data_IF_475414160977
#
_entry.id   IF_475414160977
#
_cell.length_a   1.000
_cell.length_b   1.000
_cell.length_c   1.000
_cell.angle_alpha   90.00
_cell.angle_beta   90.00
_cell.angle_gamma   90.00
#
_symmetry.space_group_name_H-M   'P 1'
#
loop_
_entity.id
_entity.type
_entity.pdbx_description
1 polymer ?
#
# COMPACT_ATOMS: atom_id res chain seq x y z
N UNK A 1 37.95 -19.67 -9.54
CA UNK A 1 37.75 -20.77 -8.15
C UNK A 1 36.36 -20.99 -8.33
N UNK A 2 36.59 -22.81 -8.68
CA UNK A 2 35.68 -23.46 -8.62
C UNK A 2 35.09 -23.65 -7.46
N UNK A 3 34.10 -23.66 -6.78
CA UNK A 3 33.35 -24.27 -5.00
C UNK A 3 33.22 -25.63 -5.44
N UNK A 4 33.72 -26.17 -4.81
CA UNK A 4 33.64 -27.79 -4.46
C UNK A 4 32.34 -28.04 -3.67
N UNK A 5 31.11 -27.97 -3.99
CA UNK A 5 30.35 -28.15 -3.41
C UNK A 5 29.85 -29.27 -3.28
N UNK A 6 29.67 -29.88 -1.98
CA UNK A 6 29.65 -31.22 -1.58
C UNK A 6 28.24 -31.80 -1.98
N UNK A 7 28.39 -33.23 -1.94
CA UNK A 7 26.50 -33.79 -2.54
C UNK A 7 25.69 -33.49 -1.24
N UNK A 8 26.02 -33.01 0.12
CA UNK A 8 25.28 -32.61 0.98
C UNK A 8 24.88 -31.24 0.98
N UNK A 9 25.88 -30.49 0.73
CA UNK A 9 25.16 -29.01 0.52
C UNK A 9 24.24 -29.24 -1.20
N UNK A 10 24.49 -29.92 -2.18
CA UNK A 10 23.44 -29.63 -2.90
C UNK A 10 21.98 -30.44 -2.76
N UNK A 11 22.25 -30.99 -1.89
CA UNK A 11 21.26 -31.93 -1.54
C UNK A 11 19.83 -30.76 -0.34
N UNK A 12 20.55 -30.06 0.42
CA UNK A 12 20.41 -28.87 1.49
C UNK A 12 19.68 -28.01 0.38
N UNK A 13 20.31 -27.46 -0.78
CA UNK A 13 20.13 -26.66 -1.58
C UNK A 13 18.87 -26.55 -2.00
N UNK A 14 18.43 -28.04 -2.86
CA UNK A 14 17.18 -28.62 -3.21
C UNK A 14 16.03 -28.51 -2.18
N UNK A 15 16.50 -29.00 -1.06
CA UNK A 15 15.40 -28.91 -0.24
C UNK A 15 15.09 -27.04 0.54
N UNK A 16 15.87 -26.52 0.03
CA UNK A 16 15.59 -25.45 0.49
C UNK A 16 14.68 -24.56 -0.92
N UNK A 17 15.08 -25.06 -1.78
CA UNK A 17 14.56 -24.93 -2.98
C UNK A 17 13.35 -25.15 -3.00
N UNK A 18 12.20 -26.72 -2.92
CA UNK A 18 11.39 -27.05 -2.84
C UNK A 18 10.63 -26.29 -1.84
N UNK A 19 10.85 -25.89 -0.75
CA UNK A 19 10.18 -25.23 0.29
C UNK A 19 9.59 -23.99 0.01
N UNK A 20 10.68 -22.89 -1.16
CA UNK A 20 10.28 -21.75 -1.50
C UNK A 20 9.54 -21.83 -2.50
N UNK A 21 9.87 -23.16 -3.14
CA UNK A 21 8.67 -23.33 -4.58
C UNK A 21 7.15 -23.98 -3.64
N UNK A 22 7.22 -24.30 -2.84
CA UNK A 22 5.60 -24.80 -2.51
C UNK A 22 5.07 -23.44 -1.41
N UNK A 23 6.02 -22.11 -0.93
CA UNK A 23 5.88 -21.00 -0.47
C UNK A 23 5.27 -20.08 -1.50
N UNK A 24 5.99 -20.02 -2.37
CA UNK A 24 5.47 -19.33 -4.06
C UNK A 24 4.07 -19.12 -4.16
N UNK A 25 3.76 -20.95 -4.44
CA UNK A 25 2.27 -20.89 -4.77
C UNK A 25 1.26 -20.17 -3.76
N UNK A 26 1.35 -20.64 -2.75
CA UNK A 26 0.65 -19.92 -1.47
C UNK A 26 0.73 -18.40 -1.37
N UNK A 27 2.03 -17.89 -2.22
CA UNK A 27 2.27 -16.21 -2.00
C UNK A 27 1.62 -15.97 -2.89
N UNK A 28 1.34 -16.63 -4.10
CA UNK A 28 0.27 -15.75 -5.53
C UNK A 28 -0.90 -15.51 -4.48
N UNK A 29 -1.88 -16.23 -3.66
CA UNK A 29 -2.84 -15.97 -3.26
C UNK A 29 -2.96 -14.84 -1.78
N UNK A 30 -1.55 -15.19 -1.19
CA UNK A 30 -1.57 -13.94 -0.09
C UNK A 30 -1.35 -12.88 -0.74
N UNK A 31 -0.99 -12.89 -2.03
CA UNK A 31 -0.60 -11.54 -2.52
C UNK A 31 -1.81 -10.52 -2.97
N UNK A 32 -2.77 -11.09 -3.45
CA UNK A 32 -4.45 -10.68 -4.15
C UNK A 32 -4.68 -10.27 -2.72
N UNK A 33 -4.76 -10.88 -1.91
CA UNK A 33 -5.37 -11.00 -0.86
C UNK A 33 -4.97 -9.81 0.19
N UNK A 34 -3.70 -9.86 0.22
CA UNK A 34 -3.03 -8.25 0.77
C UNK A 34 -3.08 -7.27 0.21
N UNK A 35 -3.02 -7.44 -0.99
CA UNK A 35 -3.43 -5.91 -1.94
C UNK A 35 -4.57 -5.47 -2.34
N UNK A 36 -5.60 -6.87 -2.22
CA UNK A 36 -7.25 -6.01 -2.06
C UNK A 36 -7.56 -5.56 -0.59
N UNK A 37 -7.51 -6.32 0.61
CA UNK A 37 -7.49 -5.59 2.19
C UNK A 37 -6.55 -4.72 2.63
N UNK A 38 -5.41 -4.10 2.08
CA UNK A 38 -4.59 -3.05 1.74
C UNK A 38 -4.84 -1.92 1.42
N UNK A 39 -5.82 -2.21 0.54
CA UNK A 39 -6.29 -1.46 -0.94
C UNK A 39 -7.77 -0.20 -0.04
N UNK A 40 -8.27 -1.33 0.67
CA UNK A 40 -9.68 -0.66 1.53
C UNK A 40 -9.59 0.33 2.17
N UNK A 41 -8.39 0.49 3.22
CA UNK A 41 -8.73 2.25 3.51
C UNK A 41 -8.50 3.08 2.43
N UNK A 42 -7.60 3.05 1.74
CA UNK A 42 -7.30 3.70 0.60
C UNK A 42 -8.38 4.06 -0.02
N UNK A 43 -9.65 3.18 -0.31
CA UNK A 43 -10.80 3.36 -1.01
C UNK A 43 -11.42 4.24 0.03
N UNK A 44 -11.74 3.68 1.06
CA UNK A 44 -12.13 4.57 2.21
C UNK A 44 -12.16 5.57 2.64
N UNK A 45 -10.59 6.23 3.05
CA UNK A 45 -10.15 7.46 2.36
C UNK A 45 -10.67 8.51 1.19
N UNK A 46 -10.66 7.59 0.22
CA UNK A 46 -11.17 8.55 -1.07
C UNK A 46 -12.61 8.85 -1.09
N UNK A 47 -13.28 7.56 -0.55
CA UNK A 47 -14.85 8.01 -0.56
C UNK A 47 -15.04 8.97 0.36
N UNK A 48 -14.18 8.96 1.82
CA UNK A 48 -14.70 10.13 2.59
C UNK A 48 -14.70 11.30 2.35
N UNK A 49 -13.23 11.54 1.56
CA UNK A 49 -12.92 12.87 1.30
C UNK A 49 -14.19 13.11 -0.22
N UNK A 50 -14.33 12.14 -1.08
CA UNK A 50 -15.52 12.70 -2.29
C UNK A 50 -16.67 12.83 -1.50
N UNK A 51 -16.88 12.28 -0.15
CA UNK A 51 -18.67 12.60 -0.37
C UNK A 51 -18.56 13.49 0.91
N UNK A 52 -17.65 14.34 1.51
CA UNK A 52 -17.80 15.33 2.79
C UNK A 52 -16.97 16.65 1.94
N UNK A 53 -16.16 16.65 0.93
CA UNK A 53 -15.81 17.91 0.25
C UNK A 53 -17.00 18.62 -0.43
N UNK A 54 -18.04 18.32 -0.95
CA UNK A 54 -18.85 18.64 -1.86
C UNK A 54 -19.86 19.14 -0.17
N UNK A 55 -20.30 18.45 0.47
CA UNK A 55 -21.12 19.26 1.45
C UNK A 55 -20.30 20.07 2.50
N UNK A 56 -18.83 19.80 2.60
CA UNK A 56 -18.38 21.25 2.87
C UNK A 56 -18.31 23.02 2.46
N UNK A 57 -18.09 22.29 0.74
CA UNK A 57 -17.93 23.62 -0.43
C UNK A 57 -19.60 24.07 -0.72
N UNK A 58 -20.41 23.49 -0.37
CA UNK A 58 -21.76 23.82 -0.33
C UNK A 58 -22.54 24.72 1.13
N UNK A 59 -21.51 24.44 2.11
CA UNK A 59 -22.29 25.05 3.64
C UNK A 59 -21.48 26.44 3.51
N UNK A 60 -20.70 25.52 2.97
CA UNK A 60 -19.08 27.47 2.56
C UNK A 60 -20.41 28.73 2.38
N UNK A 61 -20.67 28.17 0.84
CA UNK A 61 -21.04 28.82 -0.13
C UNK A 61 -22.46 29.56 0.37
N UNK A 62 -23.42 28.71 1.50
CA UNK A 62 -24.73 28.86 2.12
C UNK A 62 -24.73 30.22 2.84
N UNK A 63 -23.60 29.66 3.72
CA UNK A 63 -23.12 30.73 4.96
C UNK A 63 -22.35 31.99 3.97
N UNK A 64 -22.03 32.34 3.14
CA UNK A 64 -21.08 33.20 2.66
C UNK A 64 -22.47 34.12 1.65
N UNK A 65 -23.40 33.41 1.17
CA UNK A 65 -25.13 33.72 0.84
C UNK A 65 -25.91 34.35 1.94
N UNK A 66 -25.74 33.90 3.37
CA UNK A 66 -26.73 33.93 4.18
C UNK A 66 -25.70 35.66 4.74
N UNK A 67 -24.54 35.70 4.77
CA UNK A 67 -24.08 36.72 5.12
C UNK A 67 -23.42 38.08 4.62
N UNK A 68 -23.85 37.69 3.20
CA UNK A 68 -24.59 38.97 2.06
C UNK A 68 -25.73 39.23 2.30
N UNK A 69 -26.72 38.61 2.00
CA UNK A 69 -28.03 38.56 1.53
C UNK A 69 -29.06 39.52 3.14
N UNK A 70 -28.48 39.40 4.54
CA UNK A 70 -29.06 39.24 5.56
C UNK A 70 -28.36 40.58 6.77
N UNK A 71 -27.58 41.51 5.42
CA UNK A 71 -26.99 42.79 6.29
C UNK A 71 -27.85 43.86 6.24
N UNK A 72 -29.46 43.53 5.97
CA UNK A 72 -30.60 44.21 6.59
C UNK A 72 -31.42 44.34 7.58
N UNK A 73 -31.23 42.53 8.50
CA UNK A 73 -31.97 42.31 9.52
C UNK A 73 -30.99 41.84 10.66
N UNK A 74 -30.54 42.76 11.30
CA UNK A 74 -29.50 42.70 12.73
C UNK A 74 -29.97 41.84 13.68
N UNK A 75 -30.48 40.51 13.46
CA UNK A 75 -30.71 39.66 14.49
C UNK A 75 -29.64 38.50 15.30
N UNK A 76 -28.68 39.29 16.43
CA UNK A 76 -27.59 38.57 16.90
C UNK A 76 -28.11 37.25 17.34
N UNK A 77 -29.40 36.81 17.90
CA UNK A 77 -29.44 35.50 17.67
C UNK A 77 -29.16 34.48 16.69
N UNK A 78 -29.50 34.94 15.66
CA UNK A 78 -29.27 34.33 14.25
C UNK A 78 -28.26 34.39 13.64
N UNK A 79 -27.25 35.23 13.70
CA UNK A 79 -25.74 34.81 13.98
C UNK A 79 -24.73 34.26 14.48
N UNK A 80 -25.32 34.32 15.97
CA UNK A 80 -24.66 33.61 17.29
C UNK A 80 -25.16 31.85 16.53
N UNK A 81 -25.98 31.71 15.97
CA UNK A 81 -26.72 30.16 15.66
C UNK A 81 -26.04 29.96 14.52
N UNK A 82 -25.36 30.60 13.80
CA UNK A 82 -24.97 30.27 12.58
C UNK A 82 -23.48 30.32 12.18
N UNK A 83 -22.74 30.97 13.62
CA UNK A 83 -21.50 31.01 14.01
C UNK A 83 -21.14 29.94 14.80
N UNK A 84 -22.09 28.98 15.44
CA UNK A 84 -21.67 27.88 16.40
C UNK A 84 -22.00 26.68 15.41
N UNK A 85 -23.29 26.86 14.52
CA UNK A 85 -23.07 25.80 13.66
C UNK A 85 -22.34 25.38 12.51
N UNK A 86 -21.64 27.05 12.19
CA UNK A 86 -20.50 26.79 10.71
C UNK A 86 -19.05 26.08 12.10
N UNK A 87 -18.94 26.47 13.18
CA UNK A 87 -17.69 26.15 14.28
C UNK A 87 -18.18 24.33 14.20
N UNK A 88 -19.41 24.06 14.20
CA UNK A 88 -19.57 22.73 14.82
C UNK A 88 -19.09 21.50 13.48
N UNK A 89 -19.34 22.09 12.20
CA UNK A 89 -19.82 22.03 11.07
C UNK A 89 -18.02 21.60 10.31
N UNK A 90 -16.95 22.62 11.03
CA UNK A 90 -15.65 22.70 10.30
C UNK A 90 -14.63 21.75 11.28
N UNK A 91 -15.55 21.73 13.13
CA UNK A 91 -14.65 20.85 13.68
C UNK A 91 -14.82 19.55 13.39
N UNK A 92 -16.21 18.98 12.97
CA UNK A 92 -16.31 17.68 12.47
C UNK A 92 -15.77 17.11 11.14
N UNK A 93 -15.75 17.98 10.26
CA UNK A 93 -14.94 17.43 8.87
C UNK A 93 -13.43 18.43 8.98
N UNK A 94 -12.77 18.92 9.97
CA UNK A 94 -11.47 18.35 10.20
C UNK A 94 -11.06 17.36 10.98
N UNK A 95 -11.86 16.58 11.83
CA UNK A 95 -11.93 15.23 12.35
C UNK A 95 -11.92 14.16 11.11
N UNK A 96 -13.10 14.29 10.13
CA UNK A 96 -13.41 13.65 8.94
C UNK A 96 -11.92 13.40 8.12
N UNK A 97 -11.45 14.64 7.89
CA UNK A 97 -9.81 14.55 7.03
C UNK A 97 -9.33 14.27 7.43
N UNK A 98 -8.59 14.64 8.86
CA UNK A 98 -7.56 13.62 9.67
C UNK A 98 -7.56 12.30 9.74
N UNK A 99 -8.90 11.92 9.84
CA UNK A 99 -9.03 10.12 9.91
C UNK A 99 -8.79 9.70 8.52
N UNK A 100 -9.58 10.11 7.38
CA UNK A 100 -9.01 10.21 5.61
C UNK A 100 -7.83 10.26 5.70
N UNK A 101 -6.87 11.18 5.94
CA UNK A 101 -5.84 10.95 5.87
C UNK A 101 -4.69 10.04 6.61
N UNK A 102 -4.80 10.03 7.82
CA UNK A 102 -4.72 8.39 8.57
C UNK A 102 -4.97 7.00 7.76
N UNK A 103 -5.93 6.84 7.40
CA UNK A 103 -6.30 5.77 6.84
C UNK A 103 -5.78 5.57 5.09
N UNK A 104 -5.80 7.01 4.47
CA UNK A 104 -4.98 7.13 3.28
C UNK A 104 -3.43 6.78 3.50
N UNK A 105 -2.84 7.25 4.38
CA UNK A 105 -1.15 7.17 4.24
C UNK A 105 -1.06 5.79 5.07
N UNK A 106 -1.75 5.36 5.91
CA UNK A 106 -1.44 3.65 6.33
C UNK A 106 -1.74 3.18 5.34
N UNK A 107 -3.26 3.02 4.24
CA UNK A 107 -2.86 2.07 3.03
C UNK A 107 -2.01 2.43 2.09
N UNK A 108 -1.21 3.21 2.24
CA UNK A 108 -0.39 3.66 0.93
C UNK A 108 1.38 2.67 1.68
N UNK A 109 1.29 2.76 2.66
CA UNK A 109 2.15 2.20 3.68
C UNK A 109 2.14 0.86 3.50
N UNK A 110 1.44 0.14 3.85
CA UNK A 110 1.10 -1.17 3.86
C UNK A 110 1.22 -1.33 2.40
N UNK A 111 0.63 -1.18 1.21
CA UNK A 111 1.06 -1.03 -0.06
C UNK A 111 2.04 -1.27 -0.58
N UNK A 112 3.10 -0.36 -0.10
CA UNK A 112 4.51 -0.29 0.01
C UNK A 112 5.26 -1.20 0.11
N UNK A 113 4.90 -1.57 1.70
CA UNK A 113 5.76 -3.00 1.99
C UNK A 113 4.78 -4.09 1.67
N UNK A 114 3.94 -4.31 1.14
CA UNK A 114 3.10 -5.62 0.35
C UNK A 114 4.03 -5.59 -1.24
N UNK A 115 4.53 -4.54 -1.53
CA UNK A 115 5.11 -4.29 -3.01
C UNK A 115 6.35 -4.86 -2.56
N UNK A 116 6.99 -4.08 -1.58
CA UNK A 116 8.73 -4.30 -1.28
C UNK A 116 8.95 -5.91 -0.61
N UNK A 117 8.05 -6.39 0.17
CA UNK A 117 8.19 -7.49 0.28
C UNK A 117 8.25 -8.72 -1.22
N UNK A 118 6.82 -8.46 -1.80
CA UNK A 118 6.79 -9.43 -3.12
C UNK A 118 7.95 -9.42 -4.27
N UNK A 119 8.63 -7.76 -4.20
CA UNK A 119 9.86 -7.96 -5.27
C UNK A 119 10.90 -8.58 -4.76
N UNK A 120 11.09 -8.87 -3.21
CA UNK A 120 12.22 -9.77 -2.37
C UNK A 120 12.05 -10.77 -2.55
N UNK A 121 10.87 -11.89 -2.75
CA UNK A 121 10.61 -13.11 -2.68
C UNK A 121 10.64 -13.32 -4.46
N UNK A 122 10.53 -12.17 -5.28
CA UNK A 122 10.48 -12.82 -6.75
C UNK A 122 11.85 -13.01 -6.68
N UNK A 123 12.99 -11.82 -6.37
CA UNK A 123 14.49 -12.16 -6.29
C UNK A 123 15.34 -13.19 -5.77
N UNK A 124 14.89 -13.53 -4.50
CA UNK A 124 15.00 -14.91 -3.72
C UNK A 124 14.78 -16.14 -4.81
N UNK A 125 13.63 -15.56 -5.23
CA UNK A 125 13.20 -17.44 -6.06
C UNK A 125 14.19 -17.38 -7.77
N UNK A 126 14.43 -16.41 -8.34
CA UNK A 126 15.14 -15.91 -9.06
C UNK A 126 16.56 -16.21 -9.25
N UNK A 127 17.27 -15.82 -8.05
CA UNK A 127 18.35 -16.31 -7.43
C UNK A 127 18.51 -17.96 -7.54
N UNK A 128 17.73 -18.81 -6.49
CA UNK A 128 17.54 -20.24 -6.28
C UNK A 128 17.16 -20.83 -7.63
N UNK A 129 16.44 -19.94 -8.27
CA UNK A 129 16.58 -20.77 -9.92
C UNK A 129 17.67 -20.24 -11.05
N UNK A 130 18.72 -19.52 -10.61
CA UNK A 130 20.03 -19.30 -11.19
C UNK A 130 21.22 -20.37 -10.79
N UNK A 131 20.86 -20.27 -8.98
CA UNK A 131 21.72 -21.26 -8.56
C UNK A 131 21.55 -22.72 -9.07
N UNK A 132 20.52 -23.30 -9.13
CA UNK A 132 19.90 -24.63 -9.53
C UNK A 132 20.31 -24.88 -10.79
N UNK A 133 20.66 -23.68 -11.49
CA UNK A 133 21.01 -23.64 -13.36
C UNK A 133 22.59 -23.90 -13.12
N UNK A 134 22.97 -23.07 -12.78
CA UNK A 134 24.07 -23.20 -12.65
C UNK A 134 24.92 -24.85 -11.89
N UNK A 135 24.49 -25.33 -10.80
CA UNK A 135 24.70 -26.74 -10.51
C UNK A 135 24.21 -27.51 -11.58
N UNK A 136 22.99 -27.43 -11.90
CA UNK A 136 22.74 -28.47 -13.05
C UNK A 136 23.56 -28.38 -14.46
N UNK A 137 24.63 -27.47 -15.02
CA UNK A 137 25.08 -27.76 -16.44
C UNK A 137 26.35 -28.19 -15.57
N UNK A 138 26.31 -28.90 -16.67
CA UNK A 138 27.43 -30.13 -16.57
C UNK A 138 29.08 -29.73 -16.62
N UNK A 139 30.54 -29.76 -16.10
CA UNK A 139 31.29 -29.17 -16.15
C UNK A 139 31.86 -29.00 -17.70
N UNK A 140 32.07 -28.07 -18.06
CA UNK A 140 32.64 -27.73 -18.89
C UNK A 140 33.85 -28.03 -19.36
N UNK A 141 34.03 -29.60 -20.53
CA UNK A 141 35.09 -29.69 -20.83
C UNK A 141 36.31 -28.92 -21.45
N UNK A 142 36.47 -27.95 -21.26
CA UNK A 142 37.06 -26.66 -22.05
C UNK A 142 38.73 -26.28 -21.48
N UNK A 143 39.18 -27.00 -20.63
CA UNK A 143 40.48 -26.64 -20.12
C UNK A 143 41.31 -28.09 -20.28
N UNK A 144 41.59 -28.43 -21.44
CA UNK A 144 42.73 -28.94 -22.40
C UNK A 144 43.55 -28.50 -23.23
N UNK A 145 44.20 -27.49 -21.96
CA UNK A 145 45.08 -26.61 -23.48
C UNK A 145 46.47 -27.57 -23.44
N UNK A 146 45.66 -28.28 -24.87
CA UNK A 146 47.13 -28.91 -24.91
C UNK A 146 48.71 -27.57 -25.71
N UNK A 147 49.18 -27.73 -24.80
CA UNK A 147 50.27 -27.35 -25.98
C UNK A 147 51.42 -28.50 -24.92
#
# INVERSE_FOLDING_TARGET
MSLELTRRDVKSAEALLRRLERRSRRWKWIRWYLLLVYSLPLVLAIVAVATFYPLLRDHENDFARSMTEETEVTNPTLIRWEAEHAASLWGSSAFYFALATMLGTSGIILLIFTVNNWNRHVYDLLLAKALRAQIASPPRSDDTITT
#
